data_IF_794692462923
#
_entry.id   IF_794692462923
#
_cell.length_a   1.000
_cell.length_b   1.000
_cell.length_c   1.000
_cell.angle_alpha   90.00
_cell.angle_beta   90.00
_cell.angle_gamma   90.00
#
_symmetry.space_group_name_H-M   'P 1'
#
loop_
_entity.id
_entity.type
_entity.pdbx_description
1 polymer ?
#
# COMPACT_ATOMS: atom_id res chain seq x y z
N UNK A 1 16.85 -17.81 14.17
CA UNK A 1 15.28 -18.05 14.43
C UNK A 1 15.14 -17.65 12.98
N UNK A 2 14.17 -18.29 12.23
CA UNK A 2 13.58 -17.94 10.89
C UNK A 2 12.77 -16.88 10.78
N UNK A 3 12.95 -15.81 9.75
CA UNK A 3 12.27 -14.77 9.56
C UNK A 3 10.93 -14.77 10.13
N UNK A 4 10.22 -15.52 9.00
CA UNK A 4 8.66 -16.39 9.06
C UNK A 4 7.80 -16.64 10.19
N UNK A 5 8.52 -17.15 11.20
CA UNK A 5 8.59 -17.59 12.58
C UNK A 5 8.50 -16.80 13.49
N UNK A 6 9.43 -15.53 13.30
CA UNK A 6 9.62 -14.15 14.64
C UNK A 6 8.03 -13.51 14.19
N UNK A 7 7.97 -13.44 12.36
CA UNK A 7 6.49 -12.58 11.92
C UNK A 7 5.13 -13.09 12.42
N UNK A 8 5.34 -14.42 12.36
CA UNK A 8 4.08 -15.32 12.53
C UNK A 8 3.92 -16.10 14.02
N UNK A 9 5.05 -16.28 14.17
CA UNK A 9 4.54 -17.26 15.58
C UNK A 9 4.46 -18.93 15.05
N UNK A 10 4.61 -19.22 14.09
CA UNK A 10 4.60 -20.44 13.45
C UNK A 10 5.79 -20.49 12.15
N UNK A 11 5.39 -21.63 11.64
CA UNK A 11 6.26 -21.60 10.13
C UNK A 11 5.43 -21.39 9.28
N UNK A 12 4.52 -20.69 8.47
CA UNK A 12 3.97 -20.53 7.06
C UNK A 12 4.37 -21.79 6.42
N UNK A 13 3.42 -22.41 5.26
CA UNK A 13 3.89 -23.23 4.12
C UNK A 13 3.93 -21.99 3.06
N UNK A 14 3.15 -21.49 2.74
CA UNK A 14 2.90 -20.18 1.92
C UNK A 14 2.41 -19.03 2.34
N UNK A 15 2.94 -17.65 1.96
CA UNK A 15 2.77 -16.43 2.24
C UNK A 15 2.25 -15.85 1.04
N UNK A 16 1.08 -14.86 1.34
CA UNK A 16 0.14 -14.30 0.69
C UNK A 16 0.81 -12.63 1.07
N UNK A 17 2.43 -12.15 0.00
CA UNK A 17 2.55 -10.73 0.04
C UNK A 17 1.62 -9.97 -0.23
N UNK A 18 0.85 -9.18 0.19
CA UNK A 18 -0.42 -8.08 -0.67
C UNK A 18 0.33 -6.77 -0.15
N UNK A 19 0.23 -6.31 -1.55
CA UNK A 19 0.69 -4.74 -1.89
C UNK A 19 -0.72 -3.61 -1.59
N UNK A 20 -0.89 -2.68 -0.61
CA UNK A 20 -2.16 -2.55 -0.61
C UNK A 20 -2.34 -0.61 -0.99
N UNK A 21 -1.15 -0.14 -1.20
CA UNK A 21 -1.16 1.20 -1.38
C UNK A 21 -0.99 0.97 -3.14
N UNK A 22 -0.68 2.36 -3.72
CA UNK A 22 -0.03 3.22 -4.73
C UNK A 22 0.50 2.10 -5.67
N UNK A 23 1.13 2.20 -6.82
CA UNK A 23 1.35 1.39 -8.02
C UNK A 23 2.90 0.93 -7.66
N UNK A 24 3.93 1.91 -6.61
CA UNK A 24 5.11 1.82 -6.65
C UNK A 24 5.31 0.97 -5.23
N UNK A 25 4.46 0.70 -4.80
CA UNK A 25 4.62 -0.67 -3.39
C UNK A 25 4.89 -1.47 -3.63
N UNK A 26 4.15 -2.52 -5.10
CA UNK A 26 5.11 -3.39 -5.27
C UNK A 26 6.38 -3.98 -5.26
N UNK A 27 7.19 -2.65 -5.55
CA UNK A 27 8.84 -2.67 -5.45
C UNK A 27 8.98 -3.14 -4.06
N UNK A 28 8.25 -2.93 -3.36
CA UNK A 28 8.74 -3.01 -1.79
C UNK A 28 8.27 -4.58 -1.48
N UNK A 29 7.18 -4.40 -1.99
CA UNK A 29 5.94 -5.86 -1.59
C UNK A 29 6.95 -6.84 -2.55
N UNK A 30 7.58 -6.91 -3.39
CA UNK A 30 8.22 -7.96 -4.07
C UNK A 30 10.26 -7.85 -3.27
N UNK A 31 10.57 -7.22 -2.65
CA UNK A 31 11.87 -7.40 -1.91
C UNK A 31 11.51 -8.10 -0.25
N UNK A 32 10.37 -7.66 0.27
CA UNK A 32 9.88 -9.08 1.04
C UNK A 32 9.54 -10.23 0.84
N UNK A 33 8.91 -10.22 -0.36
CA UNK A 33 8.55 -11.45 -0.58
C UNK A 33 9.84 -12.31 -1.32
N UNK A 34 10.43 -11.34 -2.17
CA UNK A 34 12.68 -12.17 -1.62
C UNK A 34 12.76 -12.68 -0.90
N UNK A 35 12.52 -12.02 0.53
CA UNK A 35 13.52 -12.14 1.48
C UNK A 35 13.00 -13.20 2.24
N UNK A 36 11.57 -13.56 2.35
CA UNK A 36 10.79 -14.76 3.08
C UNK A 36 11.22 -15.71 2.23
N UNK A 37 10.86 -15.47 0.62
CA UNK A 37 11.12 -16.82 -0.12
C UNK A 37 12.74 -17.31 -0.15
N UNK A 38 13.78 -16.64 0.66
CA UNK A 38 15.32 -17.16 0.77
C UNK A 38 14.66 -18.28 2.31
N UNK A 39 14.44 -17.82 2.98
CA UNK A 39 14.07 -18.86 4.07
C UNK A 39 13.17 -20.02 4.00
N UNK A 40 13.05 -20.23 2.55
CA UNK A 40 11.89 -21.59 2.03
C UNK A 40 10.91 -21.57 2.57
N UNK A 41 10.32 -20.56 2.48
CA UNK A 41 9.14 -20.68 2.65
C UNK A 41 8.28 -20.39 0.91
N UNK A 42 6.54 -20.61 0.86
CA UNK A 42 6.57 -20.17 -0.40
C UNK A 42 5.76 -18.71 -0.74
N UNK A 43 6.02 -18.02 -1.32
CA UNK A 43 5.40 -16.60 -1.67
C UNK A 43 4.52 -16.76 -2.92
N UNK A 44 3.31 -15.92 -2.70
CA UNK A 44 2.80 -15.51 -3.86
C UNK A 44 2.48 -14.05 -3.56
N UNK A 45 2.08 -13.55 -4.46
CA UNK A 45 2.50 -12.04 -4.30
C UNK A 45 1.11 -11.25 -4.84
N UNK A 46 0.12 -10.50 -4.06
CA UNK A 46 -1.02 -9.94 -4.68
C UNK A 46 -1.02 -8.08 -4.75
N UNK A 47 -1.46 -7.64 -5.39
CA UNK A 47 -1.51 -6.13 -5.75
C UNK A 47 -2.27 -5.35 -6.25
N UNK A 48 -2.62 -4.32 -5.45
CA UNK A 48 -3.79 -3.68 -6.13
C UNK A 48 -3.00 -2.70 -6.85
N UNK A 49 -3.70 -2.60 -8.25
CA UNK A 49 -2.90 -2.28 -9.42
C UNK A 49 -3.59 -0.57 -9.31
N UNK A 50 -2.91 0.41 -8.28
CA UNK A 50 -3.54 1.86 -8.78
C UNK A 50 -2.00 2.56 -9.30
N UNK A 51 -2.39 3.19 -10.57
CA UNK A 51 -0.99 3.95 -11.24
C UNK A 51 -1.68 5.23 -10.64
N UNK A 52 -0.17 6.11 -10.13
CA UNK A 52 -0.57 7.80 -9.97
C UNK A 52 -1.26 8.29 -11.05
N UNK A 53 -2.03 9.35 -10.76
CA UNK A 53 -3.14 10.27 -11.57
C UNK A 53 -2.26 10.97 -12.84
N UNK A 54 -0.60 11.00 -12.75
CA UNK A 54 0.11 11.87 -13.97
C UNK A 54 0.67 10.77 -14.72
N UNK A 55 0.26 9.15 -14.50
CA UNK A 55 0.75 8.22 -15.21
C UNK A 55 -0.43 7.79 -15.53
N UNK A 56 -1.32 7.51 -14.95
CA UNK A 56 -2.64 6.94 -15.34
C UNK A 56 -4.13 7.81 -15.19
N UNK A 57 -3.91 9.10 -15.97
CA UNK A 57 -5.33 10.10 -15.83
C UNK A 57 -6.77 9.80 -15.44
N UNK A 58 -6.82 8.36 -15.59
CA UNK A 58 -8.16 7.82 -15.16
C UNK A 58 -8.28 7.46 -13.55
N UNK A 59 -9.03 8.18 -12.98
CA UNK A 59 -9.23 8.30 -11.46
C UNK A 59 -9.56 6.70 -11.20
N UNK A 60 -9.16 5.92 -9.96
CA UNK A 60 -8.94 4.97 -9.50
C UNK A 60 -8.21 3.62 -9.89
N UNK A 61 -8.40 2.55 -9.28
CA UNK A 61 -7.61 1.47 -9.45
C UNK A 61 -7.32 0.94 -11.14
N UNK A 62 -7.02 0.20 -11.84
CA UNK A 62 -7.17 -0.48 -13.19
C UNK A 62 -8.10 -1.38 -12.75
N UNK A 63 -8.84 -1.66 -13.55
CA UNK A 63 -9.50 -2.86 -13.16
C UNK A 63 -9.76 -4.07 -14.15
N UNK A 64 -9.52 -5.65 -13.91
CA UNK A 64 -8.99 -6.54 -13.85
C UNK A 64 -9.32 -6.77 -15.52
N UNK A 65 -10.83 -6.36 -16.00
CA UNK A 65 -11.15 -6.12 -17.16
C UNK A 65 -10.12 -5.49 -18.31
N UNK A 66 -9.55 -4.41 -17.27
CA UNK A 66 -8.77 -3.25 -18.80
C UNK A 66 -7.34 -4.13 -18.91
N UNK A 67 -6.85 -5.21 -18.06
CA UNK A 67 -5.39 -5.56 -18.23
C UNK A 67 -5.51 -6.91 -19.35
N UNK A 68 -4.47 -6.72 -20.39
CA UNK A 68 -4.42 -7.57 -21.29
C UNK A 68 -3.08 -8.59 -20.78
N UNK A 69 -2.86 -9.45 -21.47
CA UNK A 69 -1.42 -10.29 -20.85
C UNK A 69 -1.76 -10.96 -19.68
N UNK A 70 -3.11 -11.18 -19.50
CA UNK A 70 -2.94 -12.00 -17.86
C UNK A 70 -3.80 -13.20 -18.17
N UNK A 71 -3.50 -14.30 -16.91
CA UNK A 71 -4.45 -14.94 -16.62
C UNK A 71 -6.07 -14.64 -15.85
N UNK A 72 -7.10 -15.02 -16.56
CA UNK A 72 -8.17 -14.33 -15.07
C UNK A 72 -8.47 -16.11 -14.11
N UNK A 73 -8.75 -15.16 -13.26
CA UNK A 73 -9.60 -15.86 -12.29
C UNK A 73 -10.55 -15.14 -11.81
N UNK A 74 -11.62 -16.08 -10.76
CA UNK A 74 -12.83 -15.09 -10.61
C UNK A 74 -12.74 -13.74 -9.95
N UNK A 75 -11.92 -13.33 -8.81
CA UNK A 75 -11.75 -12.68 -8.61
C UNK A 75 -10.16 -12.00 -8.52
N UNK A 76 -9.10 -12.53 -9.56
CA UNK A 76 -8.24 -12.23 -9.25
C UNK A 76 -7.30 -12.30 -11.21
N UNK A 77 -6.65 -11.70 -11.44
CA UNK A 77 -5.86 -12.38 -12.57
C UNK A 77 -4.13 -11.96 -12.55
N UNK A 78 -3.76 -13.35 -12.57
CA UNK A 78 -2.54 -13.97 -12.88
C UNK A 78 -1.58 -12.61 -13.95
N UNK A 79 -0.42 -11.60 -13.44
CA UNK A 79 0.33 -11.20 -14.62
C UNK A 79 1.01 -11.94 -14.58
N UNK A 80 1.08 -11.51 -16.41
CA UNK A 80 2.33 -11.97 -17.21
C UNK A 80 3.28 -11.23 -17.59
N UNK A 81 4.18 -12.06 -18.09
CA UNK A 81 5.68 -10.84 -18.70
C UNK A 81 5.04 -9.93 -19.99
N UNK A 82 4.95 -8.70 -19.96
CA UNK A 82 4.81 -7.80 -21.29
C UNK A 82 3.22 -7.70 -20.54
N UNK A 83 2.42 -7.75 -19.67
CA UNK A 83 1.25 -7.18 -19.51
C UNK A 83 0.77 -5.54 -19.37
N UNK A 84 -0.35 -5.13 -19.85
CA UNK A 84 -0.52 -3.58 -20.18
C UNK A 84 -1.67 -3.44 -19.50
N UNK A 85 -2.36 -2.20 -19.62
CA UNK A 85 -3.59 -2.27 -19.21
C UNK A 85 -4.47 -0.94 -20.35
N UNK A 86 -5.51 -1.23 -20.86
CA UNK A 86 -6.18 -0.19 -21.79
C UNK A 86 -6.91 0.12 -21.08
N UNK A 87 -6.69 1.76 -20.57
CA UNK A 87 -7.95 2.97 -20.20
C UNK A 87 -8.17 3.66 -20.91
N UNK A 88 -9.51 4.36 -20.78
CA UNK A 88 -9.97 4.70 -22.22
C UNK A 88 -9.42 5.12 -23.27
N UNK A 89 -9.02 4.11 -24.02
CA UNK A 89 -8.48 4.01 -24.80
C UNK A 89 -6.99 4.40 -24.87
N UNK A 90 -6.20 4.56 -23.82
CA UNK A 90 -4.61 4.67 -24.41
C UNK A 90 -4.10 3.58 -23.39
N UNK A 91 -2.86 3.44 -23.97
CA UNK A 91 -1.54 2.16 -23.65
C UNK A 91 -1.39 2.86 -21.77
N UNK A 92 -1.79 2.17 -20.99
CA UNK A 92 -0.87 2.11 -19.43
C UNK A 92 -0.02 1.20 -19.16
N UNK A 93 1.09 1.55 -18.57
CA UNK A 93 2.24 0.14 -18.13
C UNK A 93 2.10 0.22 -16.53
N UNK A 94 1.29 -0.76 -16.16
CA UNK A 94 1.19 -0.51 -14.77
C UNK A 94 2.51 -1.08 -13.75
N UNK A 95 2.99 -0.95 -12.74
CA UNK A 95 4.39 -1.04 -12.16
C UNK A 95 4.48 -2.15 -11.68
N UNK A 96 3.11 -3.09 -11.17
CA UNK A 96 3.08 -4.64 -11.49
C UNK A 96 3.59 -5.38 -12.71
N UNK A 97 3.25 -5.03 -14.01
CA UNK A 97 4.04 -5.29 -15.17
C UNK A 97 4.76 -5.41 -15.44
N UNK A 98 5.63 -3.82 -15.08
CA UNK A 98 6.87 -3.74 -15.09
C UNK A 98 7.69 -4.33 -14.51
N UNK A 99 7.58 -4.55 -13.04
CA UNK A 99 8.00 -5.25 -12.13
C UNK A 99 8.50 -6.75 -12.57
N UNK A 100 7.50 -7.55 -13.06
CA UNK A 100 7.98 -9.01 -13.98
C UNK A 100 9.50 -8.78 -15.26
N UNK A 101 9.91 -7.76 -15.58
CA UNK A 101 10.78 -7.46 -15.93
C UNK A 101 12.01 -8.14 -14.83
N UNK A 102 12.22 -7.82 -13.97
CA UNK A 102 13.29 -8.08 -13.12
C UNK A 102 13.01 -9.25 -12.52
N UNK A 103 11.41 -10.02 -12.23
CA UNK A 103 11.41 -10.89 -10.90
C UNK A 103 10.50 -12.16 -11.87
N UNK A 104 10.99 -13.21 -11.18
CA UNK A 104 10.51 -14.22 -11.81
C UNK A 104 8.78 -15.31 -10.99
N UNK A 105 8.75 -14.22 -9.85
CA UNK A 105 7.90 -14.69 -8.93
C UNK A 105 5.94 -13.86 -9.54
N UNK A 106 5.36 -15.11 -8.80
CA UNK A 106 4.16 -15.00 -9.29
C UNK A 106 3.72 -13.83 -8.43
N UNK A 107 3.10 -12.64 -9.64
CA UNK A 107 1.99 -11.77 -9.39
C UNK A 107 0.93 -11.76 -10.04
N UNK A 108 -0.45 -11.50 -8.96
CA UNK A 108 -1.84 -11.23 -8.89
C UNK A 108 -1.96 -9.94 -8.80
N UNK A 109 -2.37 -9.67 -9.73
CA UNK A 109 -3.47 -8.70 -9.55
C UNK A 109 -4.99 -8.38 -8.65
N UNK A 110 -5.00 -7.76 -7.88
CA UNK A 110 -6.58 -7.88 -7.21
C UNK A 110 -7.72 -6.85 -7.35
N UNK A 111 -8.99 -7.06 -7.43
CA UNK A 111 -9.67 -5.98 -7.95
C UNK A 111 -10.38 -4.80 -7.37
N UNK A 112 -9.62 -3.62 -6.39
CA UNK A 112 -9.85 -3.16 -5.95
C UNK A 112 -11.36 -2.60 -5.87
N UNK A 113 -11.65 -2.51 -7.14
CA UNK A 113 -13.39 -1.63 -7.41
C UNK A 113 -13.92 -2.63 -6.09
N UNK A 114 -14.17 -3.59 -5.90
CA UNK A 114 -15.17 -4.64 -5.13
C UNK A 114 -14.74 -4.45 -3.56
N UNK A 115 -14.19 -3.58 -3.34
CA UNK A 115 -14.34 -3.05 -1.78
C UNK A 115 -13.14 -4.34 -0.94
N UNK A 116 -13.41 -4.11 0.31
CA UNK A 116 -12.96 -5.45 1.04
C UNK A 116 -13.28 -6.27 0.97
N UNK A 117 -14.55 -6.56 1.00
CA UNK A 117 -15.26 -8.08 0.80
C UNK A 117 -14.24 -8.36 -0.53
N UNK A 118 -14.38 -7.56 -1.35
CA UNK A 118 -13.98 -8.42 -3.40
C UNK A 118 -12.28 -8.45 -2.73
N UNK A 119 -11.58 -7.68 -2.02
CA UNK A 119 -9.93 -8.30 -1.48
C UNK A 119 -10.17 -9.47 -0.94
N UNK A 120 -11.01 -10.13 -0.09
CA UNK A 120 -11.11 -10.95 0.59
C UNK A 120 -10.85 -11.90 0.20
N UNK A 121 -12.04 -11.73 -0.79
CA UNK A 121 -11.88 -13.23 -1.59
C UNK A 121 -11.17 -13.54 -2.43
N UNK A 122 -10.88 -12.41 -3.36
CA UNK A 122 -9.22 -12.62 -3.85
C UNK A 122 -7.99 -13.23 -3.30
N UNK A 123 -8.25 -12.95 -2.18
CA UNK A 123 -7.24 -13.46 -1.48
C UNK A 123 -7.30 -14.88 -0.96
N UNK A 124 -8.50 -15.12 -0.46
CA UNK A 124 -9.26 -16.35 0.00
C UNK A 124 -8.68 -17.65 -1.74
N UNK A 125 -8.94 -17.06 -3.04
CA UNK A 125 -9.09 -17.66 -4.09
C UNK A 125 -7.53 -17.67 -4.14
N UNK A 126 -6.45 -17.12 -3.86
CA UNK A 126 -5.18 -17.49 -3.89
C UNK A 126 -5.03 -18.22 -2.83
N UNK A 127 -5.25 -18.11 -1.71
CA UNK A 127 -4.76 -18.89 -0.67
C UNK A 127 -5.27 -20.34 -1.09
N UNK A 128 -6.58 -21.17 -1.26
CA UNK A 128 -6.87 -21.97 -1.72
C UNK A 128 -5.90 -22.87 -3.44
N UNK A 129 -5.63 -21.45 -4.41
CA UNK A 129 -5.09 -21.87 -5.43
C UNK A 129 -3.63 -22.37 -4.79
N UNK A 130 -3.10 -21.65 -3.87
CA UNK A 130 -1.59 -21.83 -3.85
C UNK A 130 -1.33 -22.80 -2.29
N UNK A 131 -2.44 -22.75 -1.36
CA UNK A 131 -2.21 -23.44 -0.01
C UNK A 131 -1.57 -22.24 0.91
N UNK A 132 -1.37 -21.25 0.68
CA UNK A 132 -1.46 -19.96 1.51
C UNK A 132 -2.00 -20.30 2.83
N UNK A 133 -0.65 -20.20 3.62
CA UNK A 133 -1.81 -19.75 5.47
C UNK A 133 -1.62 -18.94 5.94
N UNK A 134 -0.76 -17.68 5.51
CA UNK A 134 -0.77 -16.70 6.15
C UNK A 134 -0.43 -15.58 5.53
N UNK A 135 -0.51 -13.70 5.97
CA UNK A 135 -0.46 -12.90 4.55
C UNK A 135 0.36 -12.00 5.76
N UNK A 136 1.07 -11.37 4.53
CA UNK A 136 2.26 -10.03 4.84
C UNK A 136 1.51 -9.02 3.90
N UNK A 137 1.05 -7.66 4.69
CA UNK A 137 0.27 -6.63 4.26
C UNK A 137 1.36 -6.13 3.86
N UNK A 138 2.19 -5.55 3.01
CA UNK A 138 2.69 -4.33 2.69
C UNK A 138 2.23 -2.78 2.33
N UNK A 139 2.85 -1.61 3.28
CA UNK A 139 2.97 -0.67 2.80
C UNK A 139 4.09 0.16 2.88
N UNK A 140 4.10 1.39 1.89
CA UNK A 140 5.26 2.17 2.07
C UNK A 140 5.11 3.70 2.72
N UNK A 141 5.72 3.63 3.60
CA UNK A 141 5.43 5.01 3.93
C UNK A 141 4.73 4.77 5.77
N UNK A 142 3.93 4.25 5.57
CA UNK A 142 3.29 4.19 6.80
C UNK A 142 2.02 5.08 6.79
N UNK A 143 1.62 5.45 5.97
CA UNK A 143 0.08 5.59 5.88
C UNK A 143 -1.03 5.00 5.85
N UNK A 144 -0.76 3.64 5.83
CA UNK A 144 -1.56 2.74 6.62
C UNK A 144 -2.22 2.73 7.90
N UNK A 145 -1.11 3.50 8.53
CA UNK A 145 -1.03 3.76 10.31
C UNK A 145 -1.99 5.05 10.41
N UNK A 146 -2.32 5.27 9.64
CA UNK A 146 -3.16 7.21 9.68
C UNK A 146 -4.15 6.83 10.72
N UNK A 147 -4.62 7.93 10.92
CA UNK A 147 -6.18 8.28 11.52
C UNK A 147 -6.97 8.97 10.63
N UNK A 148 -6.84 9.31 9.79
CA UNK A 148 -7.56 10.15 8.99
C UNK A 148 -7.53 12.09 9.29
N UNK A 149 -7.01 12.11 9.77
CA UNK A 149 -7.02 13.76 10.67
C UNK A 149 -5.36 14.61 10.20
N UNK A 150 -4.49 13.61 10.06
CA UNK A 150 -3.26 14.10 9.53
C UNK A 150 -3.19 15.14 8.44
N UNK A 151 -2.52 16.11 8.90
CA UNK A 151 -2.82 17.24 7.32
C UNK A 151 -2.06 16.72 6.43
N UNK A 152 -0.97 16.20 6.46
CA UNK A 152 -0.05 15.33 5.46
C UNK A 152 -0.69 14.15 4.80
N UNK A 153 -2.06 13.75 5.05
CA UNK A 153 -2.13 12.59 4.55
C UNK A 153 -2.83 12.84 3.32
N UNK A 154 -2.72 12.29 2.11
CA UNK A 154 -3.08 12.33 0.89
C UNK A 154 -4.07 10.62 0.05
N UNK A 155 -3.03 9.35 0.43
CA UNK A 155 -3.57 8.34 0.18
C UNK A 155 -4.19 7.39 1.03
N UNK A 156 -4.84 7.50 2.02
CA UNK A 156 -5.52 6.22 2.83
C UNK A 156 -6.36 5.48 2.35
N UNK A 157 -6.67 5.59 1.24
CA UNK A 157 -7.72 4.54 0.61
C UNK A 157 -8.00 3.36 0.36
N UNK A 158 -6.62 2.91 -0.83
CA UNK A 158 -6.39 2.13 -0.61
C UNK A 158 -5.05 0.86 0.37
N UNK A 159 -4.98 1.64 1.21
CA UNK A 159 -4.07 1.13 2.17
C UNK A 159 -5.35 0.58 3.44
N UNK A 160 -6.50 1.52 3.17
CA UNK A 160 -7.54 1.02 4.63
C UNK A 160 -8.47 0.04 3.64
N UNK A 161 -8.49 -0.40 2.48
CA UNK A 161 -9.52 -1.21 1.50
C UNK A 161 -8.83 -2.67 1.80
N UNK A 162 -7.08 -2.10 1.69
CA UNK A 162 -6.53 -3.41 1.46
C UNK A 162 -5.89 -4.79 2.82
N UNK A 163 -6.20 -3.42 3.71
CA UNK A 163 -5.63 -4.17 4.89
C UNK A 163 -7.16 -4.58 5.58
N UNK A 164 -8.06 -4.00 5.23
CA UNK A 164 -9.27 -4.03 6.04
C UNK A 164 -9.92 -5.48 5.01
N UNK A 165 -9.52 -5.71 3.62
CA UNK A 165 -9.96 -6.89 2.62
C UNK A 165 -8.32 -7.97 3.17
N UNK A 166 -7.22 -7.72 3.64
CA UNK A 166 -6.50 -8.91 3.91
C UNK A 166 -6.98 -9.27 5.75
N UNK A 167 -7.71 -8.93 6.77
CA UNK A 167 -7.96 -8.94 7.63
C UNK A 167 -9.68 -9.86 7.40
N UNK A 168 -10.31 -9.46 6.48
CA UNK A 168 -11.87 -10.45 6.10
C UNK A 168 -11.30 -11.86 5.18
N UNK A 169 -10.24 -11.83 5.07
CA UNK A 169 -10.18 -13.20 4.74
C UNK A 169 -9.61 -13.80 5.28
N UNK A 170 -9.43 -13.92 6.45
CA UNK A 170 -9.08 -14.95 7.70
C UNK A 170 -7.65 -15.42 8.06
N UNK A 171 -6.89 -15.09 6.91
CA UNK A 171 -5.76 -15.79 7.25
C UNK A 171 -4.60 -14.98 8.21
N UNK A 172 -3.74 -15.73 9.39
CA UNK A 172 -3.43 -14.84 9.91
C UNK A 172 -2.58 -13.88 9.46
N UNK A 173 -2.27 -12.92 9.94
CA UNK A 173 -1.94 -11.15 8.82
C UNK A 173 -0.75 -10.33 9.86
N UNK A 174 -0.20 -10.46 9.50
CA UNK A 174 0.97 -9.24 9.71
C UNK A 174 1.25 -8.43 8.84
N UNK A 175 1.28 -6.85 9.62
CA UNK A 175 1.89 -5.54 8.80
C UNK A 175 2.90 -5.56 8.56
N UNK A 176 3.43 -4.55 7.21
CA UNK A 176 4.91 -4.57 7.21
C UNK A 176 4.67 -3.27 6.56
N UNK A 177 5.42 -2.07 7.25
CA UNK A 177 5.72 -1.19 7.14
C UNK A 177 7.13 -0.40 6.39
N UNK A 178 6.92 -0.49 5.41
CA UNK A 178 8.60 -0.42 4.46
C UNK A 178 9.02 1.00 4.72
N UNK A 179 10.18 1.37 5.00
CA UNK A 179 10.44 2.57 4.78
C UNK A 179 9.69 4.29 5.51
N UNK A 180 9.81 3.92 7.09
CA UNK A 180 9.27 5.00 7.66
C UNK A 180 8.81 6.33 7.17
N UNK A 181 8.10 7.06 6.88
CA UNK A 181 7.63 8.39 5.97
C UNK A 181 7.91 8.83 4.59
N UNK A 182 8.59 6.99 4.05
CA UNK A 182 9.29 7.25 2.50
C UNK A 182 8.10 8.40 1.60
N UNK A 183 6.79 8.04 1.86
CA UNK A 183 6.16 8.69 1.03
C UNK A 183 5.13 10.03 1.09
N UNK A 184 6.27 10.74 2.25
CA UNK A 184 6.19 12.06 2.94
C UNK A 184 4.63 12.35 3.35
N UNK A 185 3.81 11.42 3.62
CA UNK A 185 2.84 11.64 4.34
C UNK A 185 2.50 12.05 6.04
N UNK A 186 3.07 11.16 6.28
CA UNK A 186 3.45 10.90 7.77
C UNK A 186 4.61 11.37 8.21
N UNK A 187 5.29 12.18 9.64
CA UNK A 187 6.65 12.21 10.21
C UNK A 187 7.29 11.16 10.69
N UNK A 188 7.98 11.25 10.85
CA UNK A 188 8.72 9.66 11.67
C UNK A 188 8.56 9.47 12.64
N UNK A 189 8.12 10.80 13.40
CA UNK A 189 8.09 11.08 14.77
C UNK A 189 5.95 10.66 15.12
N UNK A 190 4.92 11.38 14.19
CA UNK A 190 3.74 10.62 14.24
C UNK A 190 3.87 8.97 14.19
N UNK A 191 4.72 8.49 12.97
CA UNK A 191 4.02 6.92 12.92
C UNK A 191 5.09 6.22 13.59
N UNK A 192 6.15 6.95 14.25
CA UNK A 192 6.96 6.03 16.18
C UNK A 192 5.80 6.22 17.17
N UNK A 193 4.94 6.87 17.06
CA UNK A 193 3.86 7.24 18.09
C UNK A 193 2.55 6.30 18.09
N UNK A 194 2.26 6.27 16.79
CA UNK A 194 1.44 5.10 15.99
C UNK A 194 1.12 3.94 16.59
N UNK A 195 2.16 3.67 15.89
CA UNK A 195 3.62 2.36 16.40
C UNK A 195 3.19 1.81 17.83
N UNK A 196 3.56 3.02 18.61
CA UNK A 196 4.27 2.80 19.93
C UNK A 196 2.43 2.32 20.97
N UNK A 197 1.24 3.24 19.95
CA UNK A 197 -0.27 2.47 20.60
C UNK A 197 -0.10 0.73 20.18
N UNK A 198 0.22 0.27 19.18
CA UNK A 198 0.14 -0.88 18.26
C UNK A 198 0.74 -1.88 19.67
N UNK A 199 2.02 -1.15 19.62
CA UNK A 199 3.15 -2.13 20.99
C UNK A 199 2.69 -2.27 22.03
N UNK A 200 1.89 -0.96 22.47
CA UNK A 200 1.03 -0.99 23.84
C UNK A 200 0.07 -2.23 23.88
N UNK A 201 -0.45 -3.25 22.92
CA UNK A 201 -1.36 -3.93 22.83
C UNK A 201 -0.76 -5.25 22.53
N UNK A 202 0.63 -5.43 23.01
CA UNK A 202 1.59 -6.34 22.78
C UNK A 202 1.92 -6.91 20.72
N UNK A 203 1.08 -5.65 19.92
CA UNK A 203 0.91 -5.64 18.52
C UNK A 203 2.44 -5.73 18.43
N UNK A 204 3.29 -5.54 18.30
CA UNK A 204 4.74 -5.43 18.01
C UNK A 204 5.20 -6.68 17.69
N UNK A 205 5.57 -7.17 16.29
CA UNK A 205 6.43 -8.74 15.89
C UNK A 205 7.83 -8.27 16.03
N UNK A 206 8.05 -7.60 14.84
CA UNK A 206 9.83 -7.13 14.28
C UNK A 206 10.14 -6.04 13.89
N UNK A 207 11.74 -5.82 13.65
CA UNK A 207 12.06 -5.35 12.85
C UNK A 207 13.73 -5.77 11.91
N UNK A 208 13.33 -5.25 11.00
CA UNK A 208 14.56 -5.93 9.89
C UNK A 208 15.01 -4.68 9.21
N UNK A 209 16.44 -4.40 9.00
CA UNK A 209 16.92 -3.76 7.91
C UNK A 209 17.30 -4.67 6.78
N UNK A 210 17.33 -3.55 5.63
CA UNK A 210 17.69 -4.51 4.23
C UNK A 210 19.06 -5.21 4.02
N UNK A 211 18.92 -6.03 4.23
CA UNK A 211 20.28 -6.89 3.09
C UNK A 211 20.86 -6.71 2.07
N UNK A 212 22.46 -7.27 1.70
CA UNK A 212 22.53 -7.08 0.30
C UNK A 212 21.81 -7.52 -0.65
N UNK A 213 21.10 -8.75 -0.34
CA UNK A 213 20.37 -9.04 -1.39
C UNK A 213 19.11 -8.70 -1.49
N UNK A 214 18.65 -8.01 -0.81
CA UNK A 214 17.32 -6.56 -1.08
C UNK A 214 17.99 -5.70 -1.39
N UNK A 215 18.65 -5.19 -1.24
CA UNK A 215 19.39 -3.99 -2.06
C UNK A 215 19.70 -4.34 -3.50
N UNK A 216 20.34 -5.43 -3.84
CA UNK A 216 20.64 -5.67 -4.99
C UNK A 216 18.42 -5.27 -6.01
N UNK A 217 18.28 -6.37 -4.89
CA UNK A 217 16.58 -6.56 -5.71
C UNK A 217 16.13 -5.15 -5.88
N UNK A 218 16.05 -4.24 -4.99
CA UNK A 218 15.44 -3.18 -4.64
C UNK A 218 16.11 -2.18 -5.97
N UNK A 219 17.88 -2.47 -6.29
CA UNK A 219 18.33 -1.49 -7.17
C UNK A 219 17.74 -1.88 -9.02
N UNK A 220 17.37 -3.11 -8.94
CA UNK A 220 16.82 -3.65 -10.44
C UNK A 220 15.60 -2.97 -10.42
N UNK A 221 14.78 -3.50 -9.38
CA UNK A 221 13.04 -2.80 -9.90
C UNK A 221 13.51 -1.52 -9.82
N UNK A 222 13.65 -0.34 -9.12
CA UNK A 222 13.86 0.54 -9.08
C UNK A 222 14.14 1.54 -10.96
N UNK A 223 14.34 0.49 -11.53
CA UNK A 223 15.16 0.78 -12.61
C UNK A 223 13.94 0.60 -14.06
N UNK A 224 12.73 -0.24 -13.44
CA UNK A 224 12.15 -0.50 -14.51
C UNK A 224 10.75 -0.02 -13.66
N UNK A 225 10.25 -0.16 -12.71
CA UNK A 225 9.11 1.04 -12.15
C UNK A 225 9.63 1.78 -11.58
N UNK A 226 8.59 2.93 -11.81
CA UNK A 226 8.36 4.32 -11.37
C UNK A 226 8.03 4.50 -9.92
N UNK A 227 8.61 5.02 -8.75
CA UNK A 227 8.39 4.99 -7.54
C UNK A 227 9.62 6.22 -6.92
N UNK A 228 8.79 7.11 -6.42
CA UNK A 228 9.47 7.89 -5.40
C UNK A 228 10.01 7.37 -4.11
N UNK A 229 8.60 6.98 -3.42
CA UNK A 229 8.56 6.35 -2.08
C UNK A 229 9.99 5.11 -2.07
N UNK A 230 9.41 3.74 -2.95
CA UNK A 230 10.21 2.62 -2.34
C UNK A 230 11.39 3.02 -3.14
N UNK A 231 11.84 4.15 -3.49
CA UNK A 231 13.36 4.50 -3.62
C UNK A 231 14.03 4.98 -2.38
N UNK A 232 13.12 5.40 -1.14
CA UNK A 232 13.80 6.60 -0.20
C UNK A 232 15.24 5.09 0.99
N UNK A 233 13.92 3.86 0.78
CA UNK A 233 14.82 2.60 1.24
C UNK A 233 16.31 2.07 0.84
N UNK A 234 16.54 2.85 -0.60
CA UNK A 234 17.93 2.59 -1.00
C UNK A 234 18.97 3.84 -0.82
N UNK A 235 18.15 4.71 -0.90
CA UNK A 235 19.05 6.04 -0.84
C UNK A 235 19.51 5.90 1.05
N UNK A 236 18.93 5.63 1.78
CA UNK A 236 19.17 6.02 2.64
C UNK A 236 20.37 4.72 3.50
N UNK A 237 20.12 3.60 2.86
CA UNK A 237 21.13 2.65 2.48
C UNK A 237 22.35 3.14 2.04
N UNK A 238 22.25 3.72 0.79
CA UNK A 238 23.21 4.26 0.51
C UNK A 238 23.90 5.75 1.06
N UNK A 239 23.41 6.17 2.30
CA UNK A 239 23.90 7.09 3.19
C UNK A 239 23.68 8.12 3.12
N UNK A 240 22.60 8.62 1.99
CA UNK A 240 21.94 9.71 1.56
C UNK A 240 21.46 10.27 3.66
N UNK A 241 21.29 11.50 3.58
CA UNK A 241 21.05 12.01 4.58
C UNK A 241 20.57 13.49 4.60
N UNK A 242 19.16 13.83 5.01
CA UNK A 242 18.79 15.35 4.74
C UNK A 242 17.20 15.57 4.15
N UNK A 243 17.06 16.27 3.70
CA UNK A 243 15.62 16.48 2.77
C UNK A 243 15.59 16.69 1.36
N UNK A 244 14.61 15.63 0.95
CA UNK A 244 14.39 15.46 -0.19
C UNK A 244 13.44 15.88 -1.02
N UNK A 245 12.79 16.39 -1.95
CA UNK A 245 11.53 16.68 -2.50
C UNK A 245 10.89 15.83 -3.36
N UNK A 246 9.55 15.21 -3.22
CA UNK A 246 8.80 14.57 -4.15
C UNK A 246 7.94 15.02 -4.82
N UNK A 247 7.30 14.38 -5.45
CA UNK A 247 5.73 14.19 -5.83
C UNK A 247 5.59 16.01 -6.89
N UNK A 248 6.81 16.27 -7.44
CA UNK A 248 6.63 17.34 -8.29
C UNK A 248 7.03 18.62 -7.22
N UNK A 249 7.57 18.63 -5.71
CA UNK A 249 7.06 19.86 -4.70
C UNK A 249 6.16 19.56 -3.80
N UNK A 250 5.08 18.87 -3.83
CA UNK A 250 4.30 19.03 -2.80
C UNK A 250 4.42 17.99 -1.79
N UNK A 251 5.48 17.02 -2.02
CA UNK A 251 5.93 16.55 0.00
C UNK A 251 7.42 17.18 -0.65
N UNK A 252 7.98 16.44 1.14
CA UNK A 252 9.31 16.44 1.64
C UNK A 252 9.41 15.13 2.58
N UNK A 253 10.44 14.88 2.19
CA UNK A 253 10.50 13.21 2.86
C UNK A 253 12.44 13.92 3.48
N UNK A 254 11.99 13.59 4.79
CA UNK A 254 13.37 13.40 5.24
C UNK A 254 14.15 12.12 5.45
N UNK A 255 15.20 12.10 4.71
CA UNK A 255 16.19 10.59 4.61
C UNK A 255 16.71 10.23 5.65
N UNK A 256 16.54 9.13 6.43
CA UNK A 256 17.52 8.98 7.89
C UNK A 256 17.23 7.38 7.19
N UNK A 257 18.37 6.74 8.13
CA UNK A 257 19.14 4.88 8.22
C UNK A 257 17.70 4.20 8.46
N UNK A 258 16.56 5.21 9.09
CA UNK A 258 15.54 4.32 9.60
C UNK A 258 14.36 3.85 8.82
N UNK A 259 14.67 4.02 7.44
CA UNK A 259 14.36 4.39 5.99
C UNK A 259 14.54 3.19 5.86
N UNK A 260 15.92 2.70 5.95
CA UNK A 260 16.13 1.38 5.55
C UNK A 260 15.85 0.06 6.32
N UNK A 261 14.63 -0.26 7.07
CA UNK A 261 14.33 -0.75 7.84
C UNK A 261 12.92 -0.89 7.32
N UNK A 262 12.13 -2.46 7.79
CA UNK A 262 10.59 -2.43 7.58
C UNK A 262 10.53 -2.85 9.43
N UNK A 263 9.23 -2.30 9.66
CA UNK A 263 9.14 -2.78 10.76
C UNK A 263 7.89 -3.63 10.74
N UNK A 264 7.22 -4.47 11.47
CA UNK A 264 6.64 -5.57 11.87
C UNK A 264 5.78 -5.75 12.71
N UNK A 265 4.08 -5.33 12.43
CA UNK A 265 2.94 -5.27 13.49
C UNK A 265 2.33 -6.37 13.32
N UNK A 266 1.15 -6.72 14.73
CA UNK A 266 0.23 -7.58 14.27
C UNK A 266 -0.69 -7.13 13.67
N UNK A 267 -1.45 -7.75 12.14
CA UNK A 267 -2.12 -6.32 11.45
C UNK A 267 -3.59 -6.29 12.29
N UNK A 268 -4.06 -7.32 13.01
CA UNK A 268 -5.52 -7.46 13.73
C UNK A 268 -5.42 -6.16 14.56
N UNK A 269 -4.24 -6.01 15.65
CA UNK A 269 -3.81 -5.09 16.26
C UNK A 269 -3.98 -3.44 16.17
N UNK A 270 -2.88 -3.71 14.78
CA UNK A 270 -2.93 -2.43 14.01
C UNK A 270 -4.13 -1.48 13.38
N UNK A 271 -4.79 -2.75 12.81
CA UNK A 271 -6.27 -2.05 12.24
C UNK A 271 -6.98 -1.21 12.95
N UNK A 272 -6.91 -1.51 14.62
CA UNK A 272 -8.15 -0.90 14.95
C UNK A 272 -7.42 0.41 15.36
N UNK A 273 -6.63 0.76 14.86
CA UNK A 273 -6.18 2.47 15.47
C UNK A 273 -5.65 2.89 14.25
N UNK A 274 -6.35 2.26 12.98
CA UNK A 274 -6.62 2.87 11.70
C UNK A 274 -7.54 2.93 11.00
N UNK A 275 -8.01 3.59 9.81
CA UNK A 275 -9.19 3.99 9.01
C UNK A 275 -9.19 2.88 8.44
N UNK A 276 -8.67 1.51 8.36
CA UNK A 276 -9.19 -0.02 7.86
C UNK A 276 -10.75 -0.45 8.57
N UNK A 277 -10.56 0.28 10.16
CA UNK A 277 -11.70 -0.26 10.65
C UNK A 277 -13.33 0.13 9.91
N UNK A 278 -13.20 1.78 9.46
CA UNK A 278 -13.90 1.73 8.77
C UNK A 278 -14.46 1.59 7.48
N UNK A 279 -13.68 1.20 6.71
CA UNK A 279 -14.31 0.44 5.13
C UNK A 279 -14.09 -0.87 5.31
N UNK A 280 -14.39 -1.87 7.12
CA UNK A 280 -14.20 -2.94 6.64
C UNK A 280 -16.02 -3.67 6.38
N UNK A 281 -16.25 -4.43 5.83
CA UNK A 281 -17.40 -5.14 5.07
C UNK A 281 -18.30 -3.86 3.86
N UNK A 282 -16.83 -3.54 3.24
CA UNK A 282 -17.60 -2.43 2.21
C UNK A 282 -17.87 -3.58 0.80
N UNK A 283 -18.76 -3.44 0.05
CA UNK A 283 -18.82 -4.37 -1.22
C UNK A 283 -18.20 -3.30 -2.46
N UNK A 284 -17.66 -2.57 -2.13
CA UNK A 284 -17.21 -1.00 -3.37
C UNK A 284 -16.28 -0.56 -3.04
N UNK A 285 -15.09 -0.09 -3.50
CA UNK A 285 -14.37 1.45 -3.26
C UNK A 285 -15.05 2.51 -3.11
N UNK A 286 -16.11 2.62 -3.86
CA UNK A 286 -17.30 3.83 -3.76
C UNK A 286 -17.28 3.65 -2.00
N UNK A 287 -18.13 2.61 -1.92
CA UNK A 287 -18.44 2.81 -0.52
C UNK A 287 -17.33 2.98 0.56
N UNK A 288 -16.29 2.31 0.12
CA UNK A 288 -15.26 2.81 1.32
C UNK A 288 -15.10 4.40 1.44
N UNK A 289 -14.85 4.53 0.03
CA UNK A 289 -14.55 6.42 0.14
C UNK A 289 -15.48 7.21 1.02
N UNK A 290 -16.76 6.61 0.50
CA UNK A 290 -17.98 7.55 1.26
C UNK A 290 -17.91 7.10 2.64
N UNK A 291 -17.90 5.82 3.10
CA UNK A 291 -17.18 6.17 4.33
C UNK A 291 -15.97 7.08 5.21
N UNK A 292 -14.97 6.95 4.57
CA UNK A 292 -14.22 8.22 4.67
C UNK A 292 -14.73 9.43 4.55
N UNK A 293 -15.13 9.63 3.79
CA UNK A 293 -15.47 11.18 3.47
C UNK A 293 -16.39 11.33 4.51
N UNK A 294 -17.62 10.46 5.14
CA UNK A 294 -18.38 10.64 5.91
C UNK A 294 -17.81 10.92 7.25
N UNK A 295 -16.47 10.42 7.42
CA UNK A 295 -15.09 10.55 8.72
C UNK A 295 -14.48 11.73 8.10
N UNK A 296 -14.98 12.84 7.52
CA UNK A 296 -14.40 13.79 7.44
C UNK A 296 -12.91 14.04 6.69
N UNK A 297 -12.81 12.71 5.97
CA UNK A 297 -11.31 12.23 5.23
C UNK A 297 -11.31 12.23 3.79
N UNK A 298 -10.71 13.32 3.19
CA UNK A 298 -10.24 12.95 1.69
C UNK A 298 -9.42 12.41 1.31
N UNK A 299 -9.92 11.23 0.26
CA UNK A 299 -8.87 10.37 -0.41
C UNK A 299 -7.95 10.93 -1.78
N UNK A 300 -7.47 9.86 -1.87
CA UNK A 300 -6.72 9.77 -3.14
C UNK A 300 -7.56 9.97 -4.26
N UNK A 301 -8.65 8.90 -3.93
CA UNK A 301 -9.78 8.52 -5.22
C UNK A 301 -10.63 9.87 -5.31
N UNK A 302 -10.43 10.67 -4.21
CA UNK A 302 -11.25 11.88 -4.75
C UNK A 302 -10.29 12.93 -5.57
N UNK A 303 -9.22 13.23 -5.11
CA UNK A 303 -8.12 14.08 -5.58
C UNK A 303 -8.51 13.55 -6.84
N UNK A 304 -8.22 12.17 -7.46
CA UNK A 304 -7.96 12.11 -8.97
C UNK A 304 -9.11 12.51 -9.65
N UNK A 305 -10.14 12.09 -8.91
CA UNK A 305 -12.17 12.57 -9.88
C UNK A 305 -11.72 14.50 -9.43
N UNK A 306 -11.19 14.91 -8.46
CA UNK A 306 -11.11 16.32 -8.98
C UNK A 306 -9.78 17.02 -9.84
N UNK A 307 -9.24 16.32 -9.79
CA UNK A 307 -7.58 16.98 -10.58
C UNK A 307 -8.54 16.72 -12.33
N UNK A 308 -9.40 15.15 -12.24
CA UNK A 308 -9.44 15.43 -14.01
C UNK A 308 -10.61 16.10 -14.18
N UNK A 309 -11.18 16.62 -13.21
CA UNK A 309 -12.65 17.71 -13.82
C UNK A 309 -11.85 19.01 -14.19
N UNK A 310 -10.65 19.27 -13.40
CA UNK A 310 -10.33 20.73 -12.78
C UNK A 310 -9.50 20.82 -14.22
N UNK A 311 -8.95 20.04 -14.57
CA UNK A 311 -7.62 19.96 -15.93
C UNK A 311 -8.41 19.23 -16.90
N UNK A 312 -10.18 19.11 -16.91
CA UNK A 312 -10.76 19.00 -18.31
C UNK A 312 -9.73 17.77 -18.81
N UNK A 313 -9.64 16.59 -18.14
CA UNK A 313 -8.56 15.33 -18.61
C UNK A 313 -7.16 15.46 -18.70
N UNK A 314 -6.73 16.94 -18.68
CA UNK A 314 -4.92 16.95 -18.92
C UNK A 314 -4.46 16.94 -17.20
N UNK A 315 -3.65 16.01 -16.66
CA UNK A 315 -3.25 15.67 -15.41
C UNK A 315 -2.31 16.26 -14.74
N UNK A 316 -1.65 17.41 -15.77
CA UNK A 316 -0.72 18.57 -15.65
C UNK A 316 -1.14 19.99 -15.38
N UNK A 317 -2.76 19.99 -15.67
CA UNK A 317 -3.42 21.33 -15.85
C UNK A 317 -4.02 21.78 -14.74
N UNK A 318 -3.83 21.30 -13.34
CA UNK A 318 -4.37 21.50 -12.74
C UNK A 318 -3.15 21.39 -11.00
N UNK A 319 -3.37 22.11 -9.99
CA UNK A 319 -2.32 22.25 -9.34
C UNK A 319 -2.75 21.45 -8.15
N UNK A 320 -2.17 19.95 -8.10
CA UNK A 320 -3.11 19.20 -6.65
C UNK A 320 -3.10 19.23 -5.35
N UNK A 321 -2.26 20.48 -5.27
CA UNK A 321 -2.23 21.24 -3.46
C UNK A 321 -3.40 21.88 -3.74
N UNK A 322 -4.14 22.87 -4.47
CA UNK A 322 -5.20 23.57 -4.45
C UNK A 322 -6.28 22.64 -4.42
N UNK A 323 -6.09 21.60 -5.34
CA UNK A 323 -7.56 20.81 -5.60
C UNK A 323 -7.83 20.05 -4.48
N UNK A 324 -6.47 19.76 -3.59
CA UNK A 324 -7.14 19.38 -2.49
C UNK A 324 -7.44 20.13 -1.07
N UNK A 325 -6.91 21.22 -1.23
CA UNK A 325 -7.37 21.85 -0.46
C UNK A 325 -8.80 22.62 -0.42
N UNK A 326 -9.37 22.82 -1.44
CA UNK A 326 -10.69 22.94 -1.61
C UNK A 326 -11.32 21.69 -1.83
N UNK A 327 -11.14 20.19 -1.89
CA UNK A 327 -11.60 19.17 -1.47
C UNK A 327 -11.63 18.76 -0.49
N UNK A 328 -10.83 19.35 0.56
CA UNK A 328 -11.23 18.81 1.70
C UNK A 328 -12.37 19.86 2.55
N UNK A 329 -12.51 21.11 2.18
CA UNK A 329 -13.06 22.12 2.49
C UNK A 329 -14.66 21.78 2.06
N UNK A 330 -15.06 20.45 1.05
CA UNK A 330 -16.43 20.23 1.04
C UNK A 330 -16.92 19.19 1.74
N UNK A 331 -15.69 18.19 2.64
CA UNK A 331 -15.91 17.52 3.84
C UNK A 331 -16.48 18.14 4.63
N UNK A 332 -17.62 17.24 6.12
CA UNK A 332 -17.61 17.42 7.66
C UNK A 332 -16.05 17.60 7.66
N UNK A 333 -15.85 18.09 9.00
CA UNK A 333 -14.87 18.33 10.00
C UNK A 333 -14.46 16.84 10.47
N UNK A 334 -13.31 16.46 10.28
CA UNK A 334 -12.45 14.87 10.44
C UNK A 334 -12.78 14.87 11.98
N UNK A 335 -13.65 13.47 11.88
CA UNK A 335 -14.06 12.92 13.02
C UNK A 335 -13.02 11.79 13.47
N UNK A 336 -12.74 11.16 12.58
CA UNK A 336 -12.16 10.00 12.44
C UNK A 336 -11.42 9.06 13.94
N UNK A 337 -11.18 10.15 14.33
CA UNK A 337 -10.63 10.03 15.91
C UNK A 337 -11.18 10.60 17.55
N UNK A 338 -12.16 11.26 17.31
CA UNK A 338 -13.25 11.48 18.65
C UNK A 338 -13.61 10.54 19.36
N UNK A 339 -13.13 9.57 19.62
CA UNK A 339 -13.07 8.45 20.61
C UNK A 339 -11.52 7.54 21.30
N UNK A 340 -10.52 7.98 20.97
CA UNK A 340 -9.14 7.62 21.29
C UNK A 340 -7.85 8.32 21.91
N UNK A 341 -8.13 9.33 22.56
CA UNK A 341 -8.03 10.16 23.83
C UNK A 341 -8.31 10.48 24.85
N UNK A 342 -8.36 9.33 25.64
CA UNK A 342 -8.35 9.85 27.15
C UNK A 342 -7.33 9.41 27.39
N UNK A 343 -5.82 10.09 27.77
CA UNK A 343 -4.73 9.85 28.72
C UNK A 343 -5.39 9.64 30.20
N UNK A 344 -5.99 8.68 30.70
CA UNK A 344 -6.21 8.34 31.70
C UNK A 344 -6.20 6.93 31.84
N UNK A 345 -4.89 6.35 32.83
CA UNK A 345 -4.40 4.90 33.53
C UNK A 345 -2.93 4.24 32.90
#
# INVERSE_FOLDING_TARGET
MCIAESLFEFKPHCVLVVSTGGGGDVTSALVLAGALGRTGVAVVTAVGVWERFVRDPEPGPVPLESLVGVERGEHVARLLRGCYAIRSGRYVLPSACNALRVVDTTVYAVDMWRGSLGIAMALQELAGLHGCDAALVVDVGGDILASGCEKGLWSPLGDSVGLAGVLESGLPAVLAIHGLGADGELSEEELLEKMALVARQKGYRWIRGLDGEDVELLEKLITVVYTEASRMPLLAVKGHYGRLSIRRGTRMVRISLVQAATFFLDAVVAAEYTLAKLVRGTTSLEEARRRLNMAGVYTELDLEEDLRMAGRGDPEAADPVKVREEGRQRLAPCIANRGQLSPEQ
#
